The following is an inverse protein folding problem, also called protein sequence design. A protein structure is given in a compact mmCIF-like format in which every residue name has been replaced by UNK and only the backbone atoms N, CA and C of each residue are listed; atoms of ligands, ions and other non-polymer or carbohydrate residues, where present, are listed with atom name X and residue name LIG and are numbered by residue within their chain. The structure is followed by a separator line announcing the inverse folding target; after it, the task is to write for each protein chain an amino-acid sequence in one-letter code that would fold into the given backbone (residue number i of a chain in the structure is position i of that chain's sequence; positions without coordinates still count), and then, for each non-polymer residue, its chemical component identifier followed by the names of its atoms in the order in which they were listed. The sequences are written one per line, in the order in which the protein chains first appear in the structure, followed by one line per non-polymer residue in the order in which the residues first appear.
data_IF_591121728150
#
_entry.id   IF_591121728150
#
_cell.length_a   1.000
_cell.length_b   1.000
_cell.length_c   1.000
_cell.angle_alpha   90.00
_cell.angle_beta   90.00
_cell.angle_gamma   90.00
#
_symmetry.space_group_name_H-M   'P 1'
#
loop_
_entity.id
_entity.type
_entity.pdbx_description
1 polymer ?
#
# COMPACT_ATOMS: atom_id res chain seq x y z
N UNK A 1 10.42 18.55 38.14
CA UNK A 1 9.14 17.60 37.33
C UNK A 1 10.06 16.71 36.72
N UNK A 2 9.76 15.79 37.20
CA UNK A 2 10.46 13.98 37.23
C UNK A 2 9.51 13.64 35.74
N UNK A 3 9.27 13.86 34.57
CA UNK A 3 8.55 13.13 33.73
C UNK A 3 9.51 12.61 32.53
N UNK A 4 10.61 13.35 32.82
CA UNK A 4 11.27 12.88 30.86
C UNK A 4 12.02 11.40 31.00
N UNK A 5 12.43 11.39 32.45
CA UNK A 5 13.08 9.97 32.61
C UNK A 5 12.92 8.51 31.96
N UNK A 6 11.60 8.00 31.64
CA UNK A 6 11.52 6.84 31.28
C UNK A 6 11.22 7.56 29.81
N UNK A 7 12.30 7.54 29.30
CA UNK A 7 12.95 6.81 28.20
C UNK A 7 13.18 5.21 28.73
N UNK A 8 12.10 4.63 27.76
CA UNK A 8 12.55 2.71 28.73
C UNK A 8 13.65 2.52 28.09
N UNK A 9 14.86 2.02 28.03
CA UNK A 9 15.83 1.23 27.41
C UNK A 9 14.64 0.51 25.96
N UNK A 10 14.30 1.15 25.51
CA UNK A 10 13.35 0.52 24.28
C UNK A 10 14.75 -0.62 23.84
N UNK A 11 14.83 -1.36 23.83
CA UNK A 11 15.90 -2.31 23.35
C UNK A 11 15.38 -2.40 21.91
N UNK A 12 16.83 -2.34 20.40
CA UNK A 12 16.20 -1.84 19.45
C UNK A 12 15.22 -3.57 18.58
N UNK A 13 14.46 -3.39 18.06
CA UNK A 13 14.16 -4.99 17.09
C UNK A 13 14.72 -4.89 15.80
N UNK A 14 14.63 -5.36 15.33
CA UNK A 14 15.71 -6.03 13.82
C UNK A 14 14.57 -6.58 12.75
N UNK A 15 14.26 -5.43 11.64
CA UNK A 15 13.87 -5.65 10.35
C UNK A 15 14.32 -6.51 9.55
N UNK A 16 14.10 -7.85 9.11
CA UNK A 16 14.69 -8.49 8.03
C UNK A 16 13.25 -8.19 6.66
N UNK A 17 13.68 -7.92 5.79
CA UNK A 17 13.09 -7.42 4.62
C UNK A 17 13.31 -8.06 3.38
N UNK A 18 12.69 -8.97 2.73
CA UNK A 18 12.67 -9.71 1.69
C UNK A 18 11.67 -9.38 0.77
N UNK A 19 12.23 -10.10 -0.77
CA UNK A 19 10.77 -9.71 -1.89
C UNK A 19 11.48 -10.79 -2.40
N UNK A 20 10.34 -11.10 -4.00
CA UNK A 20 10.86 -12.71 -4.63
C UNK A 20 11.94 -11.68 -6.04
N UNK A 21 12.25 -11.12 -5.96
CA UNK A 21 12.89 -10.00 -6.74
C UNK A 21 13.88 -9.16 -5.41
N UNK A 22 15.58 -9.93 -5.84
CA UNK A 22 16.46 -8.66 -5.74
C UNK A 22 16.76 -7.23 -6.35
N UNK A 23 17.50 -6.46 -5.31
CA UNK A 23 17.69 -5.42 -5.78
C UNK A 23 16.53 -4.07 -5.67
N UNK A 24 15.50 -4.43 -4.93
CA UNK A 24 14.21 -3.20 -4.89
C UNK A 24 14.23 -2.48 -3.72
N UNK A 25 13.82 -1.30 -4.22
CA UNK A 25 14.03 -0.27 -3.36
C UNK A 25 13.16 -0.58 -2.13
N UNK A 26 13.36 -0.34 -0.77
CA UNK A 26 12.69 -0.26 0.74
C UNK A 26 12.52 0.50 0.63
N UNK A 27 11.80 0.93 1.32
CA UNK A 27 11.33 1.82 2.33
C UNK A 27 11.23 1.83 3.60
N UNK A 28 10.95 2.49 4.70
CA UNK A 28 10.19 2.17 6.19
C UNK A 28 9.57 3.76 6.27
N UNK A 29 8.36 3.75 6.98
CA UNK A 29 7.59 5.25 6.07
C UNK A 29 7.43 6.04 4.98
N UNK A 30 8.77 7.15 4.46
CA UNK A 30 8.98 7.90 3.65
C UNK A 30 11.21 7.66 3.57
N UNK A 31 11.75 6.95 4.63
CA UNK A 31 12.95 6.85 4.68
C UNK A 31 13.52 5.52 4.05
N UNK A 32 13.98 5.89 2.76
CA UNK A 32 14.85 4.87 2.14
C UNK A 32 16.14 4.21 2.93
N UNK A 33 15.95 3.06 3.06
CA UNK A 33 16.65 1.89 4.30
C UNK A 33 17.49 1.17 3.43
N UNK A 34 17.52 0.99 2.05
CA UNK A 34 18.40 0.17 0.96
C UNK A 34 17.64 -1.00 -0.15
N UNK A 35 18.09 -1.64 -0.81
CA UNK A 35 17.37 -2.62 -1.72
C UNK A 35 17.26 -3.81 -0.96
N UNK A 36 16.25 -4.73 -1.63
CA UNK A 36 15.97 -5.83 -0.97
C UNK A 36 17.28 -6.86 -1.45
N UNK A 37 17.68 -7.97 -0.66
CA UNK A 37 16.93 -8.04 0.73
C UNK A 37 17.97 -7.13 1.03
N UNK A 38 17.32 -6.82 2.66
CA UNK A 38 17.45 -6.05 3.72
C UNK A 38 17.89 -7.12 5.01
N UNK A 39 19.05 -6.75 5.71
CA UNK A 39 18.95 -8.04 6.78
C UNK A 39 19.19 -7.28 7.97
N UNK A 40 18.66 -7.56 9.31
CA UNK A 40 18.39 -7.03 10.29
C UNK A 40 18.73 -5.48 10.50
N UNK A 41 17.76 -5.09 9.65
CA UNK A 41 17.94 -3.41 10.17
C UNK A 41 17.19 -2.68 11.66
N UNK A 42 18.30 -2.20 12.12
CA UNK A 42 17.78 -1.78 13.60
C UNK A 42 17.27 -1.06 13.60
N UNK A 43 16.16 -1.01 14.01
CA UNK A 43 14.27 -0.19 14.79
C UNK A 43 13.66 -0.15 15.68
N UNK A 44 13.38 0.98 15.97
CA UNK A 44 12.72 1.18 17.50
C UNK A 44 11.50 0.56 17.25
N UNK A 45 11.18 -0.03 18.43
CA UNK A 45 9.52 -0.66 18.66
C UNK A 45 9.14 0.64 18.33
N UNK A 46 8.25 0.14 17.15
CA UNK A 46 6.90 1.04 16.92
C UNK A 46 6.04 0.66 15.62
N UNK A 47 5.25 1.10 14.97
CA UNK A 47 4.37 0.92 13.76
C UNK A 47 5.08 1.48 12.69
N UNK A 48 5.49 0.70 11.88
CA UNK A 48 6.02 1.35 10.14
C UNK A 48 5.32 0.66 9.41
N UNK A 49 5.38 1.75 8.00
CA UNK A 49 5.09 1.11 6.98
C UNK A 49 5.90 0.72 6.10
N UNK A 50 6.42 -0.67 5.97
CA UNK A 50 7.40 -1.43 4.95
C UNK A 50 7.08 -0.99 3.93
N UNK A 51 7.76 -0.81 2.53
CA UNK A 51 7.17 -0.80 1.42
C UNK A 51 8.51 -0.72 0.39
N UNK A 52 7.83 -0.66 -1.02
CA UNK A 52 8.13 -0.68 -1.87
C UNK A 52 8.25 1.16 -2.45
N UNK A 53 7.43 1.60 -1.91
CA UNK A 53 7.46 2.89 -1.88
C UNK A 53 7.10 3.91 -0.91
N UNK A 54 7.54 4.74 -1.04
CA UNK A 54 7.14 5.86 0.59
C UNK A 54 5.72 6.29 0.46
N UNK A 55 5.48 6.48 1.95
CA UNK A 55 3.81 6.82 2.25
C UNK A 55 3.52 7.99 1.50
N UNK A 56 4.05 8.92 1.80
CA UNK A 56 3.80 10.27 1.27
C UNK A 56 3.08 10.08 -0.31
N UNK A 57 3.72 8.91 -0.93
CA UNK A 57 3.07 8.35 -2.55
C UNK A 57 1.27 8.31 -2.65
N UNK A 58 0.83 7.89 -1.59
CA UNK A 58 -0.48 7.31 -1.39
C UNK A 58 -1.23 8.99 -1.41
N UNK A 59 -0.52 9.96 -0.58
CA UNK A 59 -1.46 11.03 -0.46
C UNK A 59 -1.30 12.06 -1.72
N UNK A 60 0.23 12.05 -2.35
CA UNK A 60 0.02 12.91 -3.86
C UNK A 60 -1.00 11.95 -4.75
N UNK A 61 -0.96 10.42 -4.87
CA UNK A 61 -2.08 9.99 -5.45
C UNK A 61 -3.42 10.16 -5.62
N UNK A 62 -3.77 10.14 -4.31
CA UNK A 62 -4.93 11.06 -3.50
C UNK A 62 -5.52 12.19 -3.75
N UNK A 63 -4.34 13.07 -3.80
CA UNK A 63 -4.81 14.65 -4.18
C UNK A 63 -4.89 14.49 -6.20
N UNK A 64 -4.32 13.74 -6.40
CA UNK A 64 -4.56 13.41 -8.16
C UNK A 64 -5.47 13.14 -8.48
N UNK A 65 -6.55 12.17 -7.90
CA UNK A 65 -7.42 11.30 -7.90
C UNK A 65 -8.36 12.67 -7.81
N UNK A 66 -8.86 13.26 -6.71
CA UNK A 66 -9.38 14.35 -6.67
C UNK A 66 -9.37 15.58 -7.52
N UNK A 67 -8.29 15.88 -8.11
CA UNK A 67 -8.34 16.56 -9.40
C UNK A 67 -9.17 15.86 -10.43
N UNK A 68 -9.39 14.57 -10.83
CA UNK A 68 -10.20 13.80 -11.61
C UNK A 68 -9.27 13.07 -12.09
N UNK A 69 -7.66 12.73 -12.11
CA UNK A 69 -7.01 11.72 -12.44
C UNK A 69 -7.60 10.51 -12.42
N UNK A 70 -8.45 9.92 -13.05
CA UNK A 70 -8.60 8.17 -13.11
C UNK A 70 -7.32 7.52 -12.57
N UNK A 71 -6.00 7.50 -13.48
CA UNK A 71 -4.90 7.42 -13.39
C UNK A 71 -4.19 7.45 -12.20
N UNK A 72 -4.96 8.09 -11.13
CA UNK A 72 -4.27 8.41 -9.71
C UNK A 72 -4.79 6.85 -9.35
N UNK A 73 -5.79 6.57 -9.38
CA UNK A 73 -6.89 5.35 -8.59
C UNK A 73 -5.80 3.94 -8.50
N UNK A 74 -5.10 3.66 -10.03
CA UNK A 74 -4.45 2.68 -9.97
C UNK A 74 -2.84 2.73 -9.47
N UNK A 75 -2.65 3.89 -9.16
CA UNK A 75 -1.48 4.31 -8.46
C UNK A 75 -1.86 3.68 -7.17
N UNK A 76 -2.76 4.48 -6.51
CA UNK A 76 -3.16 4.27 -5.53
C UNK A 76 -3.29 2.40 -4.87
N UNK A 77 -3.79 2.19 -5.95
CA UNK A 77 -3.93 0.28 -5.83
C UNK A 77 -2.39 -0.42 -6.23
N UNK A 78 -2.14 0.17 -7.12
CA UNK A 78 -0.05 0.01 -6.57
C UNK A 78 0.41 0.12 -5.54
N UNK A 79 0.48 1.40 -4.88
CA UNK A 79 0.65 1.69 -3.80
C UNK A 79 0.71 0.85 -2.37
N UNK A 80 -0.80 0.43 -2.67
CA UNK A 80 -1.60 0.14 -1.13
C UNK A 80 -0.91 -1.39 -1.51
N UNK A 81 -0.81 -2.26 -2.55
CA UNK A 81 -0.41 -3.49 -2.23
C UNK A 81 1.30 -3.58 -2.25
N UNK A 82 1.69 -2.39 -2.50
CA UNK A 82 3.25 -2.42 -2.03
C UNK A 82 3.95 -2.26 -0.89
N UNK A 83 2.93 -1.32 -0.12
CA UNK A 83 3.01 -0.92 1.45
C UNK A 83 2.71 -2.08 2.48
N UNK A 84 3.27 -2.30 3.56
CA UNK A 84 3.05 -3.33 4.43
C UNK A 84 2.99 -2.61 5.69
N UNK A 85 2.08 -2.62 6.96
CA UNK A 85 2.07 -2.05 7.66
C UNK A 85 2.83 -3.15 8.52
N UNK A 86 3.85 -3.11 9.94
CA UNK A 86 4.60 -3.60 10.28
C UNK A 86 4.65 -3.83 11.65
N UNK A 87 4.35 -4.22 12.73
CA UNK A 87 4.78 -3.89 13.86
C UNK A 87 6.24 -4.65 14.61
N UNK A 88 6.98 -3.47 15.10
CA UNK A 88 8.67 -3.92 15.06
C UNK A 88 8.28 -4.40 16.95
N UNK A 89 8.71 -5.38 17.52
CA UNK A 89 9.12 -5.87 18.74
C UNK A 89 10.15 -5.42 19.32
N UNK A 90 11.00 -5.24 20.53
CA UNK A 90 12.13 -5.56 20.96
C UNK A 90 12.73 -6.26 21.19
N UNK A 91 13.61 -6.57 20.73
CA UNK A 91 14.37 -7.53 20.77
C UNK A 91 13.79 -8.97 19.88
N UNK A 92 13.12 -8.51 18.93
CA UNK A 92 12.80 -9.78 18.16
C UNK A 92 13.09 -9.27 16.38
N UNK A 93 13.10 -10.45 15.65
CA UNK A 93 13.04 -10.24 14.42
C UNK A 93 12.29 -10.65 13.55
N UNK A 94 11.68 -9.47 13.30
CA UNK A 94 10.37 -9.44 12.60
C UNK A 94 10.52 -9.18 10.96
N UNK A 95 10.31 -10.65 10.13
CA UNK A 95 10.84 -10.77 8.85
C UNK A 95 9.36 -10.38 8.06
N UNK A 96 9.34 -9.96 6.82
CA UNK A 96 8.68 -8.97 6.07
C UNK A 96 8.97 -9.53 4.57
N UNK A 97 7.85 -10.12 4.06
CA UNK A 97 8.26 -10.40 2.49
C UNK A 97 7.05 -9.38 1.62
N UNK A 98 7.84 -9.10 1.08
CA UNK A 98 7.07 -8.27 0.09
C UNK A 98 6.90 -8.80 -1.62
N UNK A 99 5.95 -8.76 -1.80
CA UNK A 99 5.13 -9.78 -2.82
C UNK A 99 5.15 -8.88 -3.96
N UNK A 100 6.26 -8.42 -5.12
CA UNK A 100 6.13 -7.43 -6.25
C UNK A 100 5.65 -7.93 -7.00
N UNK A 101 4.94 -9.15 -7.39
CA UNK A 101 3.67 -9.51 -8.29
C UNK A 101 2.94 -8.92 -7.96
N UNK A 102 2.49 -8.73 -6.76
CA UNK A 102 0.72 -8.53 -6.31
C UNK A 102 0.93 -6.88 -6.74
N UNK A 103 2.15 -6.11 -7.02
CA UNK A 103 2.12 -4.63 -6.88
C UNK A 103 2.27 -4.31 -8.58
N UNK A 104 2.53 -5.51 -9.27
CA UNK A 104 2.91 -5.43 -10.51
C UNK A 104 1.00 -5.40 -11.25
N UNK A 105 0.06 -6.43 -10.59
CA UNK A 105 -1.09 -7.02 -11.03
C UNK A 105 -2.30 -6.16 -10.75
N UNK A 106 -1.69 -4.94 -9.40
CA UNK A 106 -2.80 -4.76 -8.85
C UNK A 106 -4.06 -3.82 -9.58
N UNK A 107 -2.92 -2.69 -10.82
CA UNK A 107 -3.72 -1.95 -11.70
C UNK A 107 -4.54 -2.81 -12.03
N UNK A 108 -4.50 -3.55 -13.16
CA UNK A 108 -5.00 -4.33 -13.64
C UNK A 108 -6.22 -5.17 -12.88
N UNK A 109 -6.11 -5.50 -12.00
CA UNK A 109 -7.22 -6.03 -10.95
C UNK A 109 -8.04 -4.70 -10.99
N UNK A 110 -7.49 -4.12 -10.28
CA UNK A 110 -8.39 -2.58 -10.18
C UNK A 110 -9.49 -1.96 -11.49
N UNK A 111 -8.84 -2.10 -12.29
CA UNK A 111 -9.21 -1.59 -13.82
C UNK A 111 -10.32 -2.65 -14.16
N UNK A 112 -10.06 -4.05 -13.75
CA UNK A 112 -11.05 -5.21 -13.84
C UNK A 112 -12.78 -4.77 -13.10
N UNK A 113 -12.04 -4.33 -11.90
CA UNK A 113 -12.93 -4.50 -10.87
C UNK A 113 -14.15 -3.10 -11.34
N UNK A 114 -13.63 -1.83 -11.69
CA UNK A 114 -14.09 -0.68 -11.96
C UNK A 114 -15.02 -0.60 -13.36
N UNK A 115 -13.94 -1.12 -14.75
CA UNK A 115 -15.05 -1.52 -15.55
C UNK A 115 -15.81 -2.62 -15.75
N UNK A 116 -16.41 -3.63 -14.68
CA UNK A 116 -17.44 -4.31 -14.35
C UNK A 116 -18.21 -3.36 -14.14
N UNK A 117 -17.93 -2.65 -12.77
CA UNK A 117 -19.02 -2.04 -11.95
C UNK A 117 -19.76 -1.07 -12.98
N UNK A 118 -19.27 -0.09 -13.50
CA UNK A 118 -19.58 0.86 -15.05
C UNK A 118 -20.45 -0.09 -15.94
N UNK A 119 -19.81 -1.32 -16.42
CA UNK A 119 -20.33 -1.91 -17.45
C UNK A 119 -21.89 -2.57 -16.68
N UNK A 120 -21.72 -3.36 -16.18
CA UNK A 120 -23.18 -4.06 -15.27
C UNK A 120 -24.04 -3.15 -14.90
N UNK A 121 -23.86 -1.17 -14.21
CA UNK A 121 -24.84 -0.12 -13.92
C UNK A 121 -25.50 0.87 -15.34
N UNK A 122 -24.55 0.77 -16.53
CA UNK A 122 -25.26 1.45 -17.62
C UNK A 122 -26.26 -0.02 -18.49
N UNK A 123 -25.78 -1.02 -18.35
CA UNK A 123 -26.88 -2.55 -19.03
C UNK A 123 -27.86 -1.99 -18.22
N UNK A 124 -27.75 -2.06 -16.91
CA UNK A 124 -29.17 -1.87 -15.83
C UNK A 124 -30.07 -0.95 -16.38
N UNK A 125 -29.24 0.26 -16.20
CA UNK A 125 -30.06 1.43 -16.76
C UNK A 125 -30.43 1.63 -18.41
N UNK A 126 -30.13 1.00 -19.04
CA UNK A 126 -30.53 0.69 -20.36
C UNK A 126 -31.66 -0.34 -20.32
N UNK A 127 -31.89 -1.43 -19.71
CA UNK A 127 -32.59 -2.20 -20.06
C UNK A 127 -33.96 -1.66 -18.76
N UNK A 128 -34.02 -0.97 -17.80
CA UNK A 128 -35.00 0.07 -17.39
C UNK A 128 -35.39 0.82 -18.00
N UNK A 129 -34.56 1.44 -18.79
CA UNK A 129 -35.48 2.38 -19.81
C UNK A 129 -36.06 2.06 -21.18
N UNK A 130 -35.27 0.90 -21.51
CA UNK A 130 -36.14 0.01 -22.32
C UNK A 130 -37.75 -0.61 -21.93
N UNK A 131 -37.60 -0.93 -21.11
CA UNK A 131 -38.56 -2.08 -20.09
C UNK A 131 -40.07 -1.15 -20.15
N UNK A 132 -39.37 0.07 -19.72
CA UNK A 132 -40.41 1.39 -19.54
C UNK A 132 -41.04 1.79 -20.92
N UNK A 133 -40.71 1.60 -21.71
CA UNK A 133 -41.31 1.91 -22.96
C UNK A 133 -41.75 1.25 -23.98
N UNK A 134 -41.74 -0.18 -23.15
CA UNK A 134 -43.23 -0.99 -23.97
C UNK A 134 -44.44 -1.37 -22.82
N UNK A 135 -44.12 -0.61 -22.06
CA UNK A 135 -45.65 -0.59 -20.82
C UNK A 135 -46.58 0.47 -20.59
N UNK A 136 -46.20 1.37 -21.98
CA UNK A 136 -47.05 2.89 -22.25
C UNK A 136 -47.63 2.62 -23.22
#
# INVERSE_FOLDING_TARGET
MIIFLLFLQINDGYLTVRAEKDGLPVFVDDDFIGNTPVIKYPLKPDEYNVGFFPQDSIENASYQFKGGDIGALWRIAKYGEGIVKVKIEPNKETIVELNYKAVRSAPSRAKAKVFSCLGGAFILGILATLGFQVIF
#
